data_IF_829565355489
#
_entry.id   IF_829565355489
#
_cell.length_a   1.000
_cell.length_b   1.000
_cell.length_c   1.000
_cell.angle_alpha   90.00
_cell.angle_beta   90.00
_cell.angle_gamma   90.00
#
_symmetry.space_group_name_H-M   'P 1'
#
loop_
_entity.id
_entity.type
_entity.pdbx_description
1 polymer ?
#
# COMPACT_ATOMS: atom_id res chain seq x y z
N UNK A 1 -10.10 -9.69 21.37
CA UNK A 1 -10.07 -9.96 19.95
C UNK A 1 -8.76 -10.44 18.95
N UNK A 2 -9.25 -10.70 17.99
CA UNK A 2 -8.26 -11.23 17.08
C UNK A 2 -6.94 -10.37 17.03
N UNK A 3 -6.23 -11.24 16.83
CA UNK A 3 -4.81 -10.26 16.85
C UNK A 3 -4.49 -9.51 15.34
N UNK A 4 -4.52 -7.93 15.26
CA UNK A 4 -4.55 -7.95 13.86
C UNK A 4 -3.32 -8.13 12.85
N UNK A 5 -2.71 -8.46 13.24
CA UNK A 5 -1.10 -8.79 12.69
C UNK A 5 -0.81 -10.43 12.98
N UNK A 6 -0.39 -11.56 12.13
CA UNK A 6 -0.36 -12.62 12.82
C UNK A 6 1.61 -12.75 12.45
N UNK A 7 2.35 -12.88 13.58
CA UNK A 7 3.59 -13.19 12.80
C UNK A 7 4.03 -14.85 13.28
N UNK A 8 4.80 -15.13 12.09
CA UNK A 8 5.24 -16.35 12.09
C UNK A 8 6.57 -17.18 11.22
N UNK A 9 7.00 -17.80 12.08
CA UNK A 9 8.70 -17.40 11.85
C UNK A 9 9.07 -18.90 10.78
N UNK A 10 9.91 -19.02 9.62
CA UNK A 10 9.82 -19.84 8.56
C UNK A 10 11.64 -20.20 8.82
N UNK A 11 12.50 -20.38 10.06
CA UNK A 11 13.99 -21.04 9.33
C UNK A 11 14.27 -19.12 9.73
N UNK A 12 15.20 -18.73 8.69
CA UNK A 12 15.60 -17.06 9.09
C UNK A 12 14.30 -16.40 8.31
N UNK A 13 13.49 -16.73 8.18
CA UNK A 13 12.29 -15.72 7.49
C UNK A 13 10.98 -15.84 8.54
N UNK A 14 10.55 -14.35 8.37
CA UNK A 14 9.65 -13.75 9.44
C UNK A 14 8.44 -13.10 8.48
N UNK A 15 7.35 -14.11 8.73
CA UNK A 15 6.06 -13.39 8.02
C UNK A 15 5.13 -12.60 8.83
N UNK A 16 4.92 -11.77 8.24
CA UNK A 16 3.81 -10.81 8.96
C UNK A 16 2.87 -10.82 7.87
N UNK A 17 2.02 -11.18 8.64
CA UNK A 17 0.57 -11.62 7.81
C UNK A 17 -0.71 -10.39 8.05
N UNK A 18 -0.64 -9.65 7.72
CA UNK A 18 -2.06 -8.76 7.77
C UNK A 18 -3.55 -9.53 8.20
N UNK A 19 -3.96 -9.25 9.70
CA UNK A 19 -5.17 -10.07 9.85
C UNK A 19 -6.37 -9.45 10.41
N UNK A 20 -7.19 -8.23 9.73
CA UNK A 20 -8.35 -7.88 9.37
C UNK A 20 -8.74 -8.26 8.12
N UNK A 21 -9.19 -9.51 7.53
CA UNK A 21 -10.07 -10.14 6.50
C UNK A 21 -11.23 -9.54 6.23
N UNK A 22 -12.08 -8.93 7.35
CA UNK A 22 -13.49 -8.31 6.94
C UNK A 22 -12.94 -7.38 6.31
N UNK A 23 -12.27 -6.62 7.00
CA UNK A 23 -11.98 -5.28 6.43
C UNK A 23 -11.16 -4.73 5.16
N UNK A 24 -10.58 -5.97 4.92
CA UNK A 24 -10.01 -6.36 3.75
C UNK A 24 -8.33 -6.04 3.56
N UNK A 25 -8.26 -6.47 5.40
CA UNK A 25 -6.63 -5.68 5.76
C UNK A 25 -6.38 -4.15 5.59
N UNK A 26 -7.24 -3.64 6.18
CA UNK A 26 -7.45 -1.99 5.59
C UNK A 26 -6.29 -1.41 6.97
N UNK A 27 -5.82 0.18 6.86
CA UNK A 27 -5.18 0.04 7.58
C UNK A 27 -5.41 0.93 8.61
N UNK A 28 -5.47 0.61 9.95
CA UNK A 28 -5.65 1.53 11.07
C UNK A 28 -4.68 1.87 11.78
N UNK A 29 -4.46 2.78 12.63
CA UNK A 29 -3.17 2.99 13.44
C UNK A 29 -2.71 1.75 14.61
N UNK A 30 -4.31 0.79 14.49
CA UNK A 30 -3.26 -0.50 15.52
C UNK A 30 -2.61 -1.20 14.32
N UNK A 31 -2.95 -1.67 13.01
CA UNK A 31 -2.35 -2.55 12.45
C UNK A 31 -1.32 -1.94 12.18
N UNK A 32 -1.38 -0.46 11.72
CA UNK A 32 0.18 0.41 11.57
C UNK A 32 1.45 0.62 12.92
N UNK A 33 0.52 0.54 14.23
CA UNK A 33 1.61 0.43 15.18
C UNK A 33 2.45 -1.03 15.43
N UNK A 34 1.29 -2.00 14.93
CA UNK A 34 1.48 -3.43 15.40
C UNK A 34 3.16 -3.78 14.55
N UNK A 35 2.58 -3.39 12.46
CA UNK A 35 3.36 -3.86 11.73
C UNK A 35 5.19 -2.94 12.36
N UNK A 36 4.88 -1.59 12.40
CA UNK A 36 5.80 -1.13 13.18
C UNK A 36 6.88 -1.79 14.05
N UNK A 37 5.99 -2.22 15.39
CA UNK A 37 6.77 -2.85 16.53
C UNK A 37 7.08 -3.96 16.01
N UNK A 38 6.72 -4.99 15.34
CA UNK A 38 7.13 -5.73 14.84
C UNK A 38 8.81 -5.94 13.94
N UNK A 39 8.38 -5.06 12.78
CA UNK A 39 9.87 -4.31 12.27
C UNK A 39 10.81 -4.37 13.47
N UNK A 40 10.59 -3.59 14.35
CA UNK A 40 11.37 -3.12 15.44
C UNK A 40 12.37 -4.33 16.04
N UNK A 41 11.10 -5.29 16.51
CA UNK A 41 11.61 -6.26 17.15
C UNK A 41 12.29 -7.64 16.37
N UNK A 42 11.84 -7.29 14.45
CA UNK A 42 12.49 -8.26 13.92
C UNK A 42 14.12 -7.95 14.07
N UNK A 43 14.45 -6.54 14.02
CA UNK A 43 15.92 -6.28 14.25
C UNK A 43 16.72 -7.00 14.79
N UNK A 44 16.26 -7.35 16.18
CA UNK A 44 17.09 -8.17 17.29
C UNK A 44 16.78 -9.57 17.28
N UNK A 45 16.52 -10.17 16.29
CA UNK A 45 16.61 -11.55 15.40
C UNK A 45 17.62 -11.85 14.98
N UNK A 46 18.06 -13.01 14.42
CA UNK A 46 18.53 -13.88 13.47
C UNK A 46 17.80 -14.20 12.06
N UNK A 47 16.74 -13.83 11.85
CA UNK A 47 16.24 -13.34 11.04
C UNK A 47 16.98 -12.53 9.78
N UNK A 48 16.54 -12.52 8.47
CA UNK A 48 17.15 -12.68 7.59
C UNK A 48 16.09 -11.73 6.31
N UNK A 49 15.14 -12.59 6.28
CA UNK A 49 14.16 -12.01 5.31
C UNK A 49 13.08 -11.39 5.85
N UNK A 50 12.07 -10.58 5.59
CA UNK A 50 10.50 -10.07 6.33
C UNK A 50 9.73 -10.39 5.11
N UNK A 51 8.51 -11.06 5.39
CA UNK A 51 7.96 -11.50 3.96
C UNK A 51 6.59 -10.67 4.67
N UNK A 52 5.83 -9.68 3.90
CA UNK A 52 3.87 -9.45 3.90
C UNK A 52 3.55 -9.69 3.09
N UNK A 53 1.88 -10.10 3.56
CA UNK A 53 1.42 -10.40 3.10
C UNK A 53 -0.27 -10.54 3.84
N UNK A 54 -1.25 -10.36 2.97
CA UNK A 54 -2.67 -10.48 3.72
C UNK A 54 -2.79 -11.79 4.14
N UNK A 55 -4.03 -12.17 5.09
CA UNK A 55 -5.15 -12.69 5.12
C UNK A 55 -6.50 -12.87 4.35
N UNK A 56 -6.97 -13.88 4.15
CA UNK A 56 -8.49 -13.57 3.12
C UNK A 56 -8.13 -13.56 1.74
N UNK A 57 -9.32 -12.44 1.40
CA UNK A 57 -9.42 -12.31 0.05
C UNK A 57 -8.04 -11.60 -1.01
N UNK A 58 -7.55 -10.59 -0.12
CA UNK A 58 -6.54 -9.70 -0.84
C UNK A 58 -5.55 -9.42 0.04
N UNK A 59 -4.48 -8.48 0.02
CA UNK A 59 -3.49 -8.08 0.32
C UNK A 59 -3.60 -7.31 1.44
N UNK A 60 -4.05 -5.57 1.15
CA UNK A 60 -4.46 -4.79 1.96
C UNK A 60 -5.88 -3.51 0.94
N UNK A 61 -6.39 -3.01 1.37
CA UNK A 61 -7.83 -2.22 0.64
C UNK A 61 -7.24 -0.82 0.86
N UNK A 62 -6.35 -0.52 1.71
CA UNK A 62 -5.77 1.08 1.66
C UNK A 62 -5.72 1.16 3.79
N UNK A 63 -6.02 2.68 3.79
CA UNK A 63 -6.43 2.73 4.95
C UNK A 63 -7.89 2.39 5.19
N UNK A 64 -8.44 2.60 6.53
CA UNK A 64 -9.37 2.40 6.90
C UNK A 64 -10.47 3.37 6.73
N UNK A 65 -11.18 3.51 6.26
CA UNK A 65 -12.41 5.02 5.39
C UNK A 65 -13.62 4.27 5.78
N UNK A 66 -13.82 3.17 6.56
CA UNK A 66 -14.97 3.02 7.55
C UNK A 66 -15.37 4.24 8.02
N UNK A 67 -16.46 4.20 8.04
CA UNK A 67 -17.63 6.33 8.81
C UNK A 67 -17.17 6.30 9.95
N UNK A 68 -16.69 5.00 10.94
CA UNK A 68 -16.87 5.44 12.63
C UNK A 68 -14.62 5.53 12.19
N UNK A 69 -13.83 5.47 11.01
CA UNK A 69 -12.70 5.20 11.25
C UNK A 69 -12.12 6.45 11.62
N UNK A 70 -10.74 6.78 11.92
CA UNK A 70 -9.91 8.05 12.19
C UNK A 70 -9.77 8.74 10.60
N UNK A 71 -9.81 8.30 9.75
CA UNK A 71 -9.79 8.73 8.17
C UNK A 71 -10.65 9.68 8.05
N UNK A 72 -12.23 8.76 8.38
CA UNK A 72 -13.58 9.99 8.16
C UNK A 72 -13.84 10.40 9.24
N UNK A 73 -14.37 9.80 10.19
CA UNK A 73 -14.92 9.91 11.58
C UNK A 73 -14.13 11.25 11.73
N UNK A 74 -13.34 11.22 12.34
CA UNK A 74 -12.16 12.56 12.78
C UNK A 74 -11.89 13.42 11.85
N UNK A 75 -12.54 13.72 10.10
CA UNK A 75 -12.18 14.61 9.07
C UNK A 75 -12.13 15.89 9.25
N UNK A 76 -13.81 15.96 9.70
CA UNK A 76 -14.05 17.87 10.37
C UNK A 76 -13.68 18.37 10.98
N UNK A 77 -12.71 17.94 12.46
CA UNK A 77 -12.31 18.50 13.61
C UNK A 77 -10.87 18.75 13.62
N UNK A 78 -10.16 17.96 12.42
CA UNK A 78 -8.68 18.30 12.16
C UNK A 78 -8.17 19.79 11.38
N UNK A 79 -7.37 20.74 11.94
CA UNK A 79 -6.66 21.11 10.93
C UNK A 79 -5.90 20.69 10.11
N UNK A 80 -5.57 21.73 8.59
CA UNK A 80 -4.97 21.44 7.99
C UNK A 80 -3.15 20.55 8.15
N UNK A 81 -2.43 21.45 9.29
CA UNK A 81 -1.42 21.15 10.22
C UNK A 81 -1.50 19.78 10.45
N UNK A 82 -2.59 19.50 11.20
CA UNK A 82 -3.05 17.73 12.06
C UNK A 82 -3.03 16.91 11.39
N UNK A 83 -4.01 16.93 10.49
CA UNK A 83 -3.49 16.22 8.65
C UNK A 83 -2.30 15.73 8.18
N UNK A 84 -1.89 17.07 7.51
CA UNK A 84 -0.45 16.91 7.59
C UNK A 84 0.49 16.14 8.33
N UNK A 85 0.56 16.37 9.50
CA UNK A 85 1.05 15.88 10.61
C UNK A 85 0.70 14.25 10.90
N UNK A 86 -0.01 13.70 10.66
CA UNK A 86 -0.72 12.33 10.85
C UNK A 86 -0.71 11.62 9.58
N UNK A 87 -0.69 12.67 8.28
CA UNK A 87 0.04 11.39 6.77
C UNK A 87 1.42 11.49 6.93
N UNK A 88 2.61 12.37 7.30
CA UNK A 88 3.58 12.25 7.51
C UNK A 88 3.87 11.10 8.72
N UNK A 89 3.43 10.80 9.35
CA UNK A 89 3.24 9.60 10.70
C UNK A 89 3.32 8.38 9.52
N UNK A 90 2.17 8.40 8.43
CA UNK A 90 1.99 7.39 7.78
C UNK A 90 2.98 7.00 6.98
N UNK A 91 4.05 7.72 6.01
CA UNK A 91 5.00 8.23 5.95
C UNK A 91 6.21 7.36 6.28
N UNK A 92 6.57 7.50 7.70
CA UNK A 92 7.28 7.30 9.11
C UNK A 92 7.43 5.59 8.87
N UNK A 93 6.32 4.86 8.67
CA UNK A 93 6.16 3.38 8.45
C UNK A 93 6.48 2.96 7.24
N UNK A 94 6.33 3.37 6.31
CA UNK A 94 6.75 3.50 4.95
C UNK A 94 8.14 3.22 5.04
N UNK A 95 8.80 4.16 5.14
CA UNK A 95 10.37 4.52 5.29
C UNK A 95 10.86 3.79 6.58
N UNK A 96 10.39 2.89 7.16
CA UNK A 96 11.04 2.23 8.12
C UNK A 96 10.87 0.82 6.92
N UNK A 97 9.72 0.39 6.25
CA UNK A 97 10.27 -0.83 5.66
C UNK A 97 11.44 -0.35 4.63
N UNK A 98 11.34 0.55 4.07
CA UNK A 98 12.43 0.81 3.21
C UNK A 98 13.62 0.59 3.93
N UNK A 99 14.48 1.57 4.71
CA UNK A 99 15.02 1.49 5.67
C UNK A 99 15.80 -0.09 6.77
N UNK A 100 14.51 -0.38 6.89
CA UNK A 100 15.13 -2.52 7.19
C UNK A 100 16.24 -3.08 6.96
N UNK A 101 17.23 -2.94 8.11
CA UNK A 101 18.27 -3.87 7.44
C UNK A 101 17.94 -5.19 7.17
N UNK A 102 16.88 -5.92 7.12
CA UNK A 102 16.75 -7.22 6.52
C UNK A 102 15.39 -6.40 5.29
N UNK A 103 16.04 -7.27 3.93
CA UNK A 103 15.41 -7.57 3.17
C UNK A 103 13.40 -8.04 3.40
N UNK A 104 12.68 -7.07 2.73
CA UNK A 104 11.48 -6.81 2.80
C UNK A 104 10.78 -7.58 1.27
N UNK A 105 9.76 -8.62 1.88
CA UNK A 105 9.07 -8.67 0.34
C UNK A 105 7.92 -8.60 0.50
N UNK A 106 6.85 -8.22 0.04
CA UNK A 106 5.23 -7.86 -0.23
C UNK A 106 4.87 -8.85 -0.97
N UNK A 107 4.13 -9.94 -0.64
CA UNK A 107 3.53 -11.08 -1.22
C UNK A 107 2.28 -10.87 -1.33
N UNK A 108 1.67 -10.22 -2.75
CA UNK A 108 0.33 -9.16 -2.73
C UNK A 108 -0.33 -10.15 -3.83
N UNK A 109 -2.00 -10.57 -3.33
CA UNK A 109 -2.93 -11.24 -3.75
C UNK A 109 -4.13 -10.89 -4.02
N UNK A 110 -5.21 -10.65 -4.83
CA UNK A 110 -6.41 -9.70 -4.79
C UNK A 110 -5.98 -8.46 -4.57
N UNK A 111 -6.98 -7.27 -4.25
CA UNK A 111 -7.25 -5.82 -4.01
C UNK A 111 -5.57 -5.61 -2.95
N UNK A 112 -4.78 -4.29 -4.02
CA UNK A 112 -4.01 -3.83 -3.27
C UNK A 112 -4.39 -2.66 -3.53
N UNK A 113 -4.60 -2.04 -2.96
CA UNK A 113 -5.37 -0.27 -3.03
C UNK A 113 -4.34 1.17 -2.04
N UNK A 114 -4.35 1.95 -2.52
CA UNK A 114 -4.18 3.42 -1.89
C UNK A 114 -2.73 2.92 -0.69
N UNK A 115 -2.89 2.83 0.91
CA UNK A 115 -1.92 2.72 1.57
C UNK A 115 -1.49 1.21 1.35
N UNK A 116 -2.11 0.43 1.09
CA UNK A 116 -1.39 -0.84 0.66
C UNK A 116 -1.10 -1.14 -0.60
N UNK A 117 -1.19 -0.36 -1.48
CA UNK A 117 -0.32 -0.73 -2.82
C UNK A 117 1.17 0.47 -2.21
N UNK A 118 0.85 1.51 -1.05
CA UNK A 118 2.47 2.51 -1.05
C UNK A 118 2.84 1.28 -0.12
N UNK A 119 2.62 0.73 0.89
CA UNK A 119 3.41 -0.41 1.55
C UNK A 119 4.28 -1.43 0.58
N UNK A 120 3.36 -2.13 -0.11
CA UNK A 120 3.91 -2.95 -1.51
C UNK A 120 5.03 -2.36 -1.76
N UNK A 121 4.74 -1.02 -2.41
CA UNK A 121 5.99 -0.05 -3.08
C UNK A 121 7.55 0.09 -2.17
N UNK A 122 7.10 0.33 -1.25
CA UNK A 122 8.35 0.52 -0.31
C UNK A 122 8.79 -0.61 0.55
N UNK A 123 8.43 -2.15 0.12
CA UNK A 123 9.29 -3.42 -0.19
C UNK A 123 10.29 -3.35 -1.07
N UNK A 124 11.32 -4.03 -0.51
CA UNK A 124 12.38 -4.66 -1.65
C UNK A 124 12.12 -4.75 -3.07
N UNK A 125 10.95 -6.07 -2.73
CA UNK A 125 10.63 -6.76 -3.59
C UNK A 125 8.92 -7.35 -3.57
N UNK A 126 8.56 -6.77 -4.70
CA UNK A 126 6.70 -7.37 -4.90
C UNK A 126 7.02 -8.41 -5.78
N UNK A 127 6.50 -9.46 -4.70
CA UNK A 127 5.72 -10.58 -5.58
C UNK A 127 4.27 -10.44 -5.92
N UNK A 128 3.73 -10.79 -7.09
CA UNK A 128 1.97 -10.51 -6.83
C UNK A 128 1.60 -11.79 -7.67
N UNK A 129 0.17 -11.79 -7.50
CA UNK A 129 -0.30 -12.94 -8.24
C UNK A 129 -1.06 -12.53 -10.03
N UNK A 130 -1.54 -13.23 -10.47
CA UNK A 130 -1.41 -13.00 -11.52
C UNK A 130 -2.33 -12.24 -12.02
N UNK A 131 -3.84 -12.30 -11.09
CA UNK A 131 -5.06 -11.73 -10.88
C UNK A 131 -5.23 -10.89 -9.73
N UNK A 132 -4.22 -9.89 -9.26
CA UNK A 132 -4.20 -9.34 -8.41
C UNK A 132 -4.69 -7.71 -9.19
N UNK A 133 -5.59 -7.19 -7.89
CA UNK A 133 -6.09 -5.82 -8.45
C UNK A 133 -5.43 -4.63 -7.82
N UNK A 134 -4.84 -3.78 -8.79
CA UNK A 134 -3.66 -2.82 -8.04
C UNK A 134 -3.96 -1.17 -8.55
N UNK A 135 -4.37 -0.92 -7.59
CA UNK A 135 -4.63 0.74 -7.44
C UNK A 135 -3.83 1.72 -6.57
N UNK A 136 -3.34 2.67 -7.02
CA UNK A 136 -2.93 4.13 -6.65
C UNK A 136 -3.93 4.52 -5.18
N UNK A 137 -5.48 4.77 -5.89
CA UNK A 137 -6.06 5.51 -4.89
C UNK A 137 -7.56 4.66 -4.91
N UNK A 138 -8.40 4.89 -4.47
CA UNK A 138 -9.65 4.20 -4.39
C UNK A 138 -10.50 4.66 -5.33
N UNK A 139 -11.41 4.00 -5.63
CA UNK A 139 -12.54 4.68 -7.06
C UNK A 139 -13.02 5.37 -6.79
N UNK A 140 -13.13 6.82 -5.61
CA UNK A 140 -13.32 8.14 -5.70
C UNK A 140 -12.43 8.94 -5.24
N UNK A 141 -13.20 10.32 -5.48
CA UNK A 141 -11.97 11.53 -4.92
C UNK A 141 -11.65 11.88 -3.57
N UNK A 142 -11.42 11.07 -2.50
CA UNK A 142 -11.19 11.11 -1.64
C UNK A 142 -9.57 11.81 -1.14
N UNK A 143 -9.03 11.90 -1.70
CA UNK A 143 -7.43 12.29 -2.22
C UNK A 143 -6.29 11.76 -2.73
N UNK A 144 -5.58 11.00 -2.25
CA UNK A 144 -4.22 10.14 -3.11
C UNK A 144 -3.08 11.30 -3.91
N UNK A 145 -3.11 12.07 -3.40
CA UNK A 145 -2.08 13.16 -3.53
C UNK A 145 -0.75 12.95 -3.40
N UNK A 146 -0.11 11.74 -1.99
CA UNK A 146 1.21 11.50 -1.96
C UNK A 146 1.05 10.10 -2.44
N UNK A 147 0.18 9.20 -2.57
CA UNK A 147 0.45 8.26 -3.63
C UNK A 147 1.20 7.89 -4.82
N UNK A 148 0.76 8.91 -5.43
CA UNK A 148 0.94 9.40 -7.05
C UNK A 148 2.78 9.53 -7.01
N UNK A 149 3.17 10.39 -6.35
CA UNK A 149 4.85 10.38 -6.29
C UNK A 149 5.86 8.99 -6.20
N UNK A 150 4.79 7.85 -5.38
CA UNK A 150 5.94 6.73 -5.14
C UNK A 150 5.89 5.73 -6.76
N UNK A 151 4.79 5.98 -7.34
CA UNK A 151 4.51 5.41 -8.11
C UNK A 151 5.29 5.60 -9.77
N UNK A 152 5.93 6.78 -9.40
CA UNK A 152 6.62 7.72 -10.38
C UNK A 152 8.11 7.10 -10.60
N UNK A 153 8.42 6.56 -9.33
CA UNK A 153 9.70 5.80 -9.11
C UNK A 153 9.53 4.19 -9.93
N UNK A 154 8.53 3.73 -10.31
CA UNK A 154 8.41 2.28 -10.04
C UNK A 154 7.57 2.44 -12.14
N UNK A 155 6.71 3.29 -12.25
CA UNK A 155 5.91 2.83 -13.67
C UNK A 155 6.41 3.97 -14.39
N UNK A 156 6.90 4.90 -14.06
CA UNK A 156 7.31 6.48 -14.72
C UNK A 156 6.11 7.55 -14.90
N UNK A 157 6.75 8.51 -14.89
CA UNK A 157 5.22 9.43 -15.10
C UNK A 157 4.32 9.70 -15.82
N UNK A 158 4.10 8.92 -17.23
CA UNK A 158 2.61 8.65 -17.26
C UNK A 158 1.87 8.13 -16.94
N UNK A 159 2.37 6.54 -16.38
CA UNK A 159 1.07 5.41 -15.95
C UNK A 159 0.91 6.04 -14.57
N UNK A 160 1.83 6.55 -13.85
CA UNK A 160 2.09 7.28 -12.66
C UNK A 160 0.56 8.17 -12.60
N UNK A 161 0.40 8.93 -13.65
CA UNK A 161 -0.55 10.05 -13.88
C UNK A 161 -2.00 9.43 -14.61
N UNK A 162 -1.72 8.02 -15.39
CA UNK A 162 -2.66 7.82 -15.58
C UNK A 162 -3.52 6.80 -14.48
N UNK A 163 -2.83 6.48 -14.17
CA UNK A 163 -3.63 5.55 -12.14
C UNK A 163 -3.62 6.46 -11.37
N UNK A 164 -3.61 7.96 -11.12
CA UNK A 164 -4.01 8.93 -10.36
C UNK A 164 -5.19 9.73 -11.11
N UNK A 165 -5.15 10.08 -12.30
CA UNK A 165 -6.18 10.88 -13.06
C UNK A 165 -7.47 10.04 -13.45
N UNK A 166 -7.36 8.57 -13.17
CA UNK A 166 -8.06 7.48 -13.63
C UNK A 166 -8.80 7.09 -12.49
N UNK A 167 -9.96 7.79 -11.36
CA UNK A 167 -10.28 6.95 -10.29
C UNK A 167 -10.68 5.59 -10.52
N UNK A 168 -10.52 4.60 -9.75
CA UNK A 168 -10.58 3.49 -9.25
C UNK A 168 -10.10 2.36 -10.91
N UNK A 169 -9.10 2.83 -11.62
CA UNK A 169 -8.03 2.43 -12.45
C UNK A 169 -7.46 1.06 -11.84
N UNK A 170 -7.60 -0.15 -12.05
CA UNK A 170 -6.26 -1.27 -11.90
C UNK A 170 -6.14 -1.67 -12.82
N UNK A 171 -4.67 -2.12 -12.31
CA UNK A 171 -4.04 -2.99 -13.22
C UNK A 171 -3.73 -4.30 -12.57
N UNK A 172 -3.44 -5.37 -13.39
CA UNK A 172 -3.19 -6.78 -12.85
C UNK A 172 -2.33 -7.02 -12.54
N UNK A 173 -2.11 -8.52 -11.73
CA UNK A 173 -0.35 -8.46 -11.57
C UNK A 173 0.22 -8.62 -12.63
N UNK A 174 -0.19 -9.36 -13.41
CA UNK A 174 0.83 -9.30 -15.04
C UNK A 174 1.32 -7.88 -15.60
N UNK A 175 0.08 -7.05 -15.46
CA UNK A 175 0.31 -5.72 -15.99
C UNK A 175 1.27 -5.29 -15.27
N UNK A 176 1.08 -5.33 -13.50
CA UNK A 176 2.31 -5.17 -12.63
C UNK A 176 4.04 -5.19 -13.07
N UNK A 177 4.01 -6.38 -13.29
CA UNK A 177 5.09 -6.72 -14.02
C UNK A 177 5.83 -6.05 -14.93
N UNK A 178 5.08 -6.07 -16.17
CA UNK A 178 4.62 -5.42 -17.57
C UNK A 178 5.43 -3.90 -17.12
N UNK A 179 4.72 -3.23 -16.23
CA UNK A 179 4.86 -1.75 -16.24
C UNK A 179 5.94 -1.36 -14.99
N UNK A 180 6.68 -2.61 -14.86
CA UNK A 180 8.09 -2.65 -13.79
C UNK A 180 7.63 -2.12 -11.89
N UNK A 181 6.02 -2.11 -11.95
CA UNK A 181 5.95 -2.04 -10.48
C UNK A 181 6.15 -3.37 -9.62
N UNK A 182 6.06 -4.45 -10.06
CA UNK A 182 6.47 -5.69 -9.55
C UNK A 182 7.24 -6.56 -9.83
N UNK A 183 8.34 -7.46 -9.33
CA UNK A 183 9.64 -7.98 -9.71
C UNK A 183 9.01 -9.09 -10.22
N UNK A 184 7.75 -9.87 -9.99
CA UNK A 184 7.32 -11.41 -10.70
C UNK A 184 6.01 -11.60 -10.42
N UNK A 185 5.34 -12.28 -11.26
CA UNK A 185 3.43 -12.18 -11.08
C UNK A 185 3.41 -14.29 -10.84
N UNK A 186 3.21 -14.38 -10.35
CA UNK A 186 2.44 -16.40 -10.41
C UNK A 186 0.93 -16.60 -10.36
N UNK A 187 0.52 -17.40 -10.55
CA UNK A 187 -0.90 -18.12 -10.69
C UNK A 187 -1.49 -17.57 -8.80
N UNK A 188 -2.31 -17.49 -9.04
CA UNK A 188 -2.82 -17.48 -7.42
C UNK A 188 -2.82 -18.22 -6.18
N UNK A 189 -2.60 -19.66 -7.18
CA UNK A 189 -2.58 -20.50 -6.21
C UNK A 189 -1.10 -20.80 -5.96
N UNK A 190 0.26 -20.31 -6.67
CA UNK A 190 1.19 -20.81 -6.50
C UNK A 190 2.29 -19.42 -5.95
N UNK A 191 1.26 -18.46 -6.07
CA UNK A 191 1.64 -17.13 -5.29
C UNK A 191 2.68 -17.37 -3.76
N UNK A 192 2.29 -17.32 -2.85
CA UNK A 192 3.04 -18.27 -1.35
C UNK A 192 3.75 -18.84 -1.42
N UNK A 193 3.58 -20.16 -2.15
CA UNK A 193 4.87 -21.28 -2.64
C UNK A 193 6.01 -20.67 -3.22
N UNK A 194 5.91 -19.80 -3.76
CA UNK A 194 7.29 -19.19 -5.11
C UNK A 194 7.27 -17.93 -3.98
N UNK A 195 7.24 -17.16 -3.48
CA UNK A 195 7.48 -15.95 -2.20
C UNK A 195 8.18 -17.13 -1.41
N UNK A 196 8.02 -17.53 -0.84
CA UNK A 196 8.37 -18.83 -0.02
C UNK A 196 9.84 -19.49 -0.40
N UNK A 197 9.77 -19.82 -1.66
CA UNK A 197 11.33 -20.20 -2.04
C UNK A 197 12.17 -19.20 -2.18
N UNK A 198 11.48 -18.31 -2.88
CA UNK A 198 12.26 -16.94 -3.18
C UNK A 198 13.19 -16.47 -1.71
N UNK A 199 11.86 -16.01 -0.92
CA UNK A 199 12.74 -15.68 0.86
C UNK A 199 13.95 -16.36 1.23
N UNK A 200 13.43 -17.90 0.96
CA UNK A 200 14.61 -19.28 2.01
C UNK A 200 15.53 -18.93 0.63
N UNK A 201 15.54 -18.25 -0.66
CA UNK A 201 16.44 -18.30 -1.42
C UNK A 201 17.83 -17.24 -0.96
N UNK A 202 16.98 -15.83 -0.81
CA UNK A 202 17.41 -15.02 -0.27
C UNK A 202 18.24 -14.94 0.85
N UNK A 203 17.18 -15.77 1.98
CA UNK A 203 17.98 -16.26 3.24
C UNK A 203 18.88 -17.09 3.41
N UNK A 204 19.53 -17.47 2.91
CA UNK A 204 20.74 -18.78 2.45
C UNK A 204 22.30 -17.43 2.39
N UNK A 205 22.01 -16.18 2.35
CA UNK A 205 22.38 -15.23 2.25
C UNK A 205 23.07 -14.60 3.49
N UNK A 206 23.76 -14.42 4.31
CA UNK A 206 24.68 -13.90 5.77
C UNK A 206 23.59 -12.64 5.86
N UNK A 207 23.27 -12.11 6.72
CA UNK A 207 22.39 -10.58 7.11
C UNK A 207 23.51 -9.71 7.01
N UNK A 208 24.04 -9.83 6.98
CA UNK A 208 24.92 -8.52 7.05
C UNK A 208 25.30 -8.34 5.61
N UNK A 209 25.49 -8.94 4.71
CA UNK A 209 26.03 -8.87 3.52
C UNK A 209 24.21 -8.78 2.63
N UNK A 210 23.46 -9.17 2.98
CA UNK A 210 22.35 -8.85 2.38
C UNK A 210 21.89 -7.23 3.12
N UNK A 211 22.16 -6.81 4.09
CA UNK A 211 22.15 -5.10 4.58
C UNK A 211 22.65 -4.48 3.90
N UNK A 212 24.11 -4.61 3.83
CA UNK A 212 24.89 -3.98 2.57
C UNK A 212 24.79 -4.13 1.25
N UNK A 213 24.12 -4.99 0.81
CA UNK A 213 23.29 -4.66 -0.29
C UNK A 213 22.08 -3.93 -0.91
N UNK A 214 21.41 -4.31 0.24
CA UNK A 214 20.02 -3.18 0.04
C UNK A 214 20.21 -2.07 -0.17
N UNK A 215 21.60 -2.13 1.24
CA UNK A 215 22.13 -0.01 1.48
C UNK A 215 22.86 0.23 0.11
N UNK A 216 23.08 -0.16 -0.22
CA UNK A 216 24.03 -0.05 -1.92
C UNK A 216 22.91 0.42 -2.88
N UNK A 217 22.04 -0.43 -3.00
CA UNK A 217 21.21 -0.33 -3.83
C UNK A 217 20.02 1.05 -3.55
N UNK A 218 19.68 1.18 -2.41
CA UNK A 218 18.87 2.36 -1.56
C UNK A 218 19.29 3.35 -1.97
N UNK A 219 20.74 3.94 -1.76
CA UNK A 219 21.92 4.95 -2.05
C UNK A 219 21.53 5.07 -3.44
N UNK A 220 21.55 4.53 -4.73
CA UNK A 220 21.71 4.75 -5.96
C UNK A 220 20.38 5.38 -5.95
N UNK A 221 19.04 5.33 -5.18
CA UNK A 221 17.49 5.44 -5.62
C UNK A 221 17.22 6.61 -4.84
N UNK A 222 17.61 6.84 -3.42
CA UNK A 222 17.45 8.10 -2.99
C UNK A 222 17.57 9.35 -3.48
N UNK A 223 18.55 9.26 -4.21
CA UNK A 223 18.80 10.98 -4.60
C UNK A 223 18.11 11.13 -6.30
N UNK A 224 17.49 9.91 -6.33
CA UNK A 224 16.49 10.52 -7.35
C UNK A 224 15.31 10.89 -6.74
N UNK A 225 15.30 10.84 -5.13
CA UNK A 225 13.61 11.80 -4.60
C UNK A 225 12.83 11.18 -3.79
N UNK A 226 12.52 9.94 -4.16
CA UNK A 226 12.03 9.16 -3.89
C UNK A 226 11.02 9.53 -2.37
N UNK A 227 11.62 9.74 -0.77
CA UNK A 227 11.61 9.71 0.13
C UNK A 227 11.38 11.54 0.33
N UNK A 228 11.76 12.26 -0.80
CA UNK A 228 11.16 13.46 -0.48
C UNK A 228 10.29 13.74 -1.04
N UNK A 229 9.97 13.08 -2.43
CA UNK A 229 8.44 12.82 -3.16
C UNK A 229 7.71 12.64 -2.08
N UNK A 230 7.47 11.20 -1.36
CA UNK A 230 6.64 10.60 -0.45
C UNK A 230 6.07 11.75 0.33
N UNK A 231 7.14 12.41 1.10
CA UNK A 231 6.76 14.04 1.97
C UNK A 231 6.01 14.91 1.64
N UNK A 232 6.66 15.53 0.03
CA UNK A 232 5.76 16.19 -0.49
C UNK A 232 4.24 15.52 -1.23
N UNK A 233 4.08 14.45 -1.29
CA UNK A 233 3.19 14.10 -1.26
C UNK A 233 2.00 14.17 -0.54
N UNK A 234 2.76 13.88 1.07
CA UNK A 234 1.65 13.76 1.91
C UNK A 234 0.98 15.29 2.50
N UNK A 235 1.77 16.20 1.73
CA UNK A 235 1.89 17.99 1.96
C UNK A 235 0.33 18.28 1.11
N UNK A 236 0.53 17.65 -0.10
CA UNK A 236 -0.42 17.74 -1.40
C UNK A 236 -1.62 17.22 -1.10
N UNK A 237 -1.23 16.36 -0.78
CA UNK A 237 -2.89 15.24 0.27
C UNK A 237 -3.47 16.06 1.30
N UNK A 238 -2.84 16.46 2.01
CA UNK A 238 -3.23 17.41 3.17
C UNK A 238 -3.81 18.63 2.32
N UNK A 239 -3.33 18.93 1.54
CA UNK A 239 -4.26 20.30 0.45
C UNK A 239 -5.18 19.84 0.04
N UNK A 240 -5.51 18.46 -0.93
CA UNK A 240 -6.95 17.85 -1.08
C UNK A 240 -7.71 17.96 -0.49
N UNK A 241 -7.22 17.33 0.68
CA UNK A 241 -8.49 17.46 1.53
C UNK A 241 -9.26 18.43 2.35
N UNK A 242 -8.52 19.64 1.89
CA UNK A 242 -9.45 21.12 1.66
C UNK A 242 -10.55 21.21 1.15
N UNK A 243 -10.40 20.29 -0.55
CA UNK A 243 -11.37 20.74 -1.60
C UNK A 243 -12.65 20.50 -1.39
N UNK A 244 -13.57 21.31 -1.58
CA UNK A 244 -14.96 20.74 -1.29
C UNK A 244 -15.24 19.54 -1.63
N UNK A 245 -15.23 19.13 -2.78
CA UNK A 245 -15.28 17.48 -3.40
C UNK A 245 -15.07 16.84 -3.13
N UNK A 246 -13.81 16.75 -1.98
CA UNK A 246 -13.50 15.64 -1.46
C UNK A 246 -14.10 15.80 0.32
N UNK A 247 -14.73 16.45 0.92
CA UNK A 247 -15.53 16.76 2.17
C UNK A 247 -16.64 16.40 1.44
N UNK A 248 -17.09 16.58 0.57
CA UNK A 248 -18.37 15.92 -0.23
C UNK A 248 -18.68 14.70 -0.03
N UNK A 249 -17.13 13.63 -0.66
CA UNK A 249 -17.35 12.52 -1.11
C UNK A 249 -17.34 11.78 0.62
N UNK A 250 -16.49 11.95 1.63
CA UNK A 250 -16.68 12.24 2.42
C UNK A 250 -17.77 12.32 3.78
N UNK A 251 -18.59 12.73 3.54
CA UNK A 251 -19.70 12.78 3.64
C UNK A 251 -20.95 12.30 3.03
N UNK A 252 -20.47 11.90 2.13
CA UNK A 252 -21.35 11.08 1.28
C UNK A 252 -20.89 9.44 1.74
N UNK A 253 -19.85 9.05 1.98
CA UNK A 253 -19.43 7.87 2.38
C UNK A 253 -20.04 7.32 4.13
N UNK A 254 -20.11 8.77 4.63
CA UNK A 254 -20.78 8.63 6.11
C UNK A 254 -22.41 8.40 5.97
N UNK A 255 -22.60 9.09 5.16
CA UNK A 255 -24.13 9.23 5.43
C UNK A 255 -24.90 7.66 4.37
N UNK A 256 -24.12 6.61 3.34
CA UNK A 256 -24.52 5.79 2.92
C UNK A 256 -23.27 4.46 2.82
N UNK A 257 -22.44 4.74 3.57
CA UNK A 257 -21.13 3.72 3.47
C UNK A 257 -20.36 3.68 2.03
N UNK A 258 -18.93 3.07 2.17
CA UNK A 258 -17.87 3.04 0.88
C UNK A 258 -18.49 2.89 -0.39
N UNK A 259 -19.67 1.32 -0.41
CA UNK A 259 -19.89 0.37 -1.69
C UNK A 259 -20.98 1.20 -2.34
N UNK A 260 -21.55 1.88 -1.78
CA UNK A 260 -23.38 3.03 -2.15
C UNK A 260 -22.41 3.98 -2.88
N UNK A 261 -21.15 4.69 -2.05
CA UNK A 261 -20.46 5.49 -2.27
C UNK A 261 -20.27 5.54 -3.97
N UNK A 262 -19.43 4.54 -3.92
CA UNK A 262 -18.83 4.17 -5.21
C UNK A 262 -19.22 3.56 -6.10
N UNK A 263 -20.68 3.13 -6.06
CA UNK A 263 -21.64 2.76 -7.29
C UNK A 263 -22.33 4.22 -7.62
N UNK A 264 -22.56 5.16 -6.46
CA UNK A 264 -23.14 6.83 -7.52
C UNK A 264 -22.56 6.97 -8.28
N UNK A 265 -21.03 7.28 -7.82
CA UNK A 265 -20.30 7.72 -8.35
C UNK A 265 -20.18 7.34 -9.93
N UNK A 266 -20.06 6.20 -9.64
CA UNK A 266 -19.82 5.29 -11.39
C UNK A 266 -20.78 5.65 -12.15
N UNK A 267 -22.44 5.69 -11.46
CA UNK A 267 -23.81 6.36 -12.21
C UNK A 267 -23.92 7.45 -12.78
N UNK A 268 -23.04 8.31 -12.33
CA UNK A 268 -22.79 9.70 -13.10
C UNK A 268 -22.30 9.78 -14.13
N UNK A 269 -21.23 8.76 -14.21
CA UNK A 269 -20.47 8.44 -15.37
C UNK A 269 -21.18 7.27 -16.75
N UNK A 270 -21.37 6.70 -15.93
CA UNK A 270 -22.34 5.62 -16.71
C UNK A 270 -23.32 6.28 -17.45
N UNK A 271 -24.28 7.09 -16.72
CA UNK A 271 -25.31 7.80 -17.23
C UNK A 271 -24.94 9.10 -18.06
N UNK A 272 -23.89 9.46 -18.21
CA UNK A 272 -23.43 10.60 -18.57
C UNK A 272 -22.62 9.87 -20.44
N UNK A 273 -22.28 8.99 -20.01
CA UNK A 273 -21.35 8.52 -21.11
C UNK A 273 -21.03 6.94 -21.68
N UNK A 274 -21.99 6.44 -20.57
CA UNK A 274 -22.14 4.73 -21.10
C UNK A 274 -22.49 4.59 -22.10
N UNK A 275 -23.48 4.63 -23.16
CA UNK A 275 -23.11 4.47 -24.30
C UNK A 275 -22.31 4.20 -25.37
N UNK A 276 -21.59 5.20 -25.14
CA UNK A 276 -19.63 4.94 -25.71
C UNK A 276 -18.54 4.06 -25.45
N UNK A 277 -18.73 3.70 -24.43
CA UNK A 277 -17.92 2.72 -23.38
C UNK A 277 -17.74 1.20 -24.49
N UNK A 278 -17.70 0.88 -25.69
CA UNK A 278 -17.92 -0.40 -25.76
C UNK A 278 -16.70 -0.55 -26.75
#
# INVERSE_FOLDING_TARGET
>A
MSEVLKVERDGHVIWLTLNRPEKLNALDSELMNRISAELDAARQTDARVIVIRGEGRGFCAGYDISPDSEEIGDADDRSPVEDRDRLLGNIELFTKVWHHPQPVIAAVHGPCVAGGAQLASMCDITVVADDAKIMSSPALPIGGGYLSPLWVHRVGSQRAKLMSFDAGRRISGRDAVDWGWAAASYPPEDLFAEVRRLAHSIARTPGALLRLKKEAVNRAVEPTGLLSYARTGAETDALLHLAPEVKHTQERIRAVGMKSAIAEFNAEYENEFGDNAS
#
